data_IF_148253797608
#
_entry.id   IF_148253797608
#
_cell.length_a   1.000
_cell.length_b   1.000
_cell.length_c   1.000
_cell.angle_alpha   90.00
_cell.angle_beta   90.00
_cell.angle_gamma   90.00
#
_symmetry.space_group_name_H-M   'P 1'
#
loop_
_entity.id
_entity.type
_entity.pdbx_description
1 polymer ?
#
# COMPACT_ATOMS: atom_id res chain seq x y z
N UNK A 1 -36.17 -68.11 26.51
CA UNK A 1 -34.93 -68.30 27.06
C UNK A 1 -33.65 -68.37 25.57
N UNK A 2 -33.54 -66.91 24.97
CA UNK A 2 -33.01 -65.61 25.49
C UNK A 2 -33.43 -64.89 24.59
N UNK A 3 -33.59 -64.02 24.62
CA UNK A 3 -33.82 -62.35 24.22
C UNK A 3 -32.24 -61.78 24.37
N UNK A 4 -31.93 -61.85 22.51
CA UNK A 4 -29.99 -61.05 22.83
C UNK A 4 -30.45 -59.99 23.33
N UNK A 5 -30.09 -59.46 23.97
CA UNK A 5 -30.38 -57.95 24.35
C UNK A 5 -29.16 -57.39 23.82
N UNK A 6 -29.57 -56.29 22.56
CA UNK A 6 -28.59 -55.69 22.05
C UNK A 6 -28.53 -54.65 22.57
N UNK A 7 -27.21 -54.76 23.40
CA UNK A 7 -26.09 -53.80 24.47
C UNK A 7 -26.39 -52.30 23.76
N UNK A 8 -27.06 -51.45 24.04
CA UNK A 8 -26.04 -50.21 24.33
C UNK A 8 -24.35 -49.99 24.02
N UNK A 9 -24.74 -49.09 23.12
CA UNK A 9 -23.57 -47.99 21.90
C UNK A 9 -21.89 -49.33 22.61
N UNK A 10 -21.16 -49.60 21.79
CA UNK A 10 -19.62 -49.56 22.49
C UNK A 10 -19.39 -48.65 23.06
N UNK A 11 -18.63 -47.97 24.14
CA UNK A 11 -18.22 -47.08 24.52
C UNK A 11 -16.91 -46.71 23.67
N UNK A 12 -16.37 -47.34 22.83
CA UNK A 12 -15.22 -46.80 21.91
C UNK A 12 -16.06 -46.21 21.14
N UNK A 13 -16.69 -46.55 20.33
CA UNK A 13 -17.61 -46.36 19.15
C UNK A 13 -18.51 -44.93 19.18
N UNK A 14 -18.99 -45.04 20.29
CA UNK A 14 -18.81 -43.48 20.96
C UNK A 14 -18.06 -42.31 20.57
N UNK A 15 -16.56 -42.85 21.61
CA UNK A 15 -15.92 -42.39 21.59
C UNK A 15 -14.88 -41.71 20.40
N UNK A 16 -15.25 -42.60 19.83
CA UNK A 16 -14.43 -42.31 18.22
C UNK A 16 -15.62 -41.61 17.49
N UNK A 17 -16.63 -42.07 17.77
CA UNK A 17 -17.46 -40.87 16.83
C UNK A 17 -17.68 -39.91 17.59
N UNK A 18 -17.76 -39.17 18.60
CA UNK A 18 -17.58 -38.02 19.09
C UNK A 18 -16.24 -37.14 18.86
N UNK A 19 -15.04 -38.30 18.79
CA UNK A 19 -13.54 -37.40 18.10
C UNK A 19 -14.09 -37.11 16.92
N UNK A 20 -14.75 -37.58 16.10
CA UNK A 20 -14.84 -37.93 14.73
C UNK A 20 -15.89 -36.44 14.37
N UNK A 21 -16.91 -36.61 15.43
CA UNK A 21 -17.71 -35.16 15.54
C UNK A 21 -17.04 -34.03 15.90
N UNK A 22 -16.07 -33.85 16.94
CA UNK A 22 -15.88 -32.45 17.20
C UNK A 22 -14.39 -32.30 16.79
N UNK A 23 -13.88 -32.75 15.77
CA UNK A 23 -12.67 -32.94 14.75
C UNK A 23 -12.88 -32.30 14.02
N UNK A 24 -14.61 -32.76 13.17
CA UNK A 24 -15.16 -32.17 12.25
C UNK A 24 -16.24 -30.66 12.28
N UNK A 25 -16.05 -30.35 13.45
CA UNK A 25 -16.75 -29.39 13.88
C UNK A 25 -15.45 -27.88 13.84
N UNK A 26 -14.91 -28.34 14.82
CA UNK A 26 -13.38 -27.94 14.80
C UNK A 26 -12.66 -27.37 14.00
N UNK A 27 -12.54 -28.04 12.79
CA UNK A 27 -12.24 -28.01 11.02
C UNK A 27 -12.95 -27.24 10.37
N UNK A 28 -13.99 -27.17 10.15
CA UNK A 28 -14.71 -26.71 9.51
C UNK A 28 -14.52 -24.87 10.80
N UNK A 29 -14.75 -24.99 11.96
CA UNK A 29 -14.23 -23.29 12.34
C UNK A 29 -12.70 -22.94 11.87
N UNK A 30 -11.91 -23.75 11.79
CA UNK A 30 -10.85 -23.24 11.08
C UNK A 30 -10.87 -22.91 9.62
N UNK A 31 -11.46 -23.47 9.16
CA UNK A 31 -11.90 -23.15 7.31
C UNK A 31 -12.75 -21.88 7.49
N UNK A 32 -13.54 -21.58 8.02
CA UNK A 32 -14.49 -20.15 8.26
C UNK A 32 -13.43 -19.32 8.43
N UNK A 33 -12.56 -19.52 9.99
CA UNK A 33 -11.66 -18.21 10.22
C UNK A 33 -10.44 -18.15 9.36
N UNK A 34 -10.26 -18.99 8.11
CA UNK A 34 -9.44 -18.70 7.57
C UNK A 34 -10.14 -18.40 6.13
N UNK A 35 -11.12 -18.55 5.86
CA UNK A 35 -12.39 -17.62 5.20
C UNK A 35 -12.44 -16.15 5.37
N UNK A 36 -12.74 -15.68 6.08
CA UNK A 36 -12.75 -14.14 6.77
C UNK A 36 -11.34 -13.60 6.73
N UNK A 37 -10.39 -14.17 7.23
CA UNK A 37 -8.94 -13.52 7.24
C UNK A 37 -8.44 -13.84 5.56
N UNK A 38 -8.89 -14.54 4.70
CA UNK A 38 -8.53 -14.44 3.15
C UNK A 38 -9.65 -13.84 2.62
N UNK A 39 -10.71 -13.02 3.11
CA UNK A 39 -11.58 -11.86 2.93
C UNK A 39 -11.30 -10.39 2.90
N UNK A 40 -10.42 -10.68 4.10
CA UNK A 40 -9.51 -9.26 4.09
C UNK A 40 -8.19 -9.46 3.66
N UNK A 41 -7.39 -10.02 3.66
CA UNK A 41 -6.53 -9.89 2.58
C UNK A 41 -7.15 -9.17 1.36
N UNK A 42 -7.89 -10.13 0.47
CA UNK A 42 -8.07 -9.53 -1.03
C UNK A 42 -8.76 -8.23 -1.24
N UNK A 43 -9.65 -7.71 -0.34
CA UNK A 43 -10.06 -6.46 0.21
C UNK A 43 -9.58 -5.77 0.19
N UNK A 44 -8.10 -5.73 1.16
CA UNK A 44 -7.00 -4.96 0.91
C UNK A 44 -5.62 -4.92 0.47
N UNK A 45 -5.75 -6.00 -0.54
CA UNK A 45 -4.79 -5.81 -1.77
C UNK A 45 -5.39 -5.28 -3.43
N UNK A 46 -6.84 -5.56 -2.78
CA UNK A 46 -7.91 -4.65 -3.84
C UNK A 46 -7.56 -3.06 -4.01
N UNK A 47 -7.88 -2.80 -2.76
CA UNK A 47 -7.91 -1.39 -2.29
C UNK A 47 -6.15 -0.68 -2.35
N UNK A 48 -5.44 -1.68 -1.81
CA UNK A 48 -3.55 -1.08 -2.01
C UNK A 48 -3.56 -0.72 -3.50
N UNK A 49 -3.76 -2.32 -4.83
CA UNK A 49 -3.97 -1.92 -6.22
C UNK A 49 -4.61 -0.38 -6.68
N UNK A 50 -6.03 0.01 -6.16
CA UNK A 50 -6.42 1.19 -6.40
C UNK A 50 -5.79 2.41 -5.84
N UNK A 51 -4.97 2.10 -4.95
CA UNK A 51 -4.16 3.66 -4.37
C UNK A 51 -3.04 3.63 -5.31
N UNK A 52 -2.45 2.54 -5.37
CA UNK A 52 -1.02 2.49 -6.49
C UNK A 52 -1.35 3.38 -7.34
N UNK A 53 -2.71 2.89 -8.57
CA UNK A 53 -3.26 3.41 -9.53
C UNK A 53 -3.22 4.97 -9.69
N UNK A 54 -4.10 5.47 -8.27
CA UNK A 54 -4.26 7.05 -7.87
C UNK A 54 -2.89 7.20 -7.80
N UNK A 55 -1.93 7.06 -6.58
CA UNK A 55 -0.76 7.57 -6.63
C UNK A 55 0.41 7.60 -7.97
N UNK A 56 0.36 6.56 -8.68
CA UNK A 56 1.25 6.63 -10.27
C UNK A 56 0.19 7.50 -10.83
N UNK A 57 -1.32 8.09 -11.01
CA UNK A 57 -1.82 9.38 -11.90
C UNK A 57 -1.16 10.44 -11.18
N UNK A 58 -1.30 10.60 -10.11
CA UNK A 58 -0.57 11.78 -9.28
C UNK A 58 0.72 11.91 -9.31
N UNK A 59 1.26 11.43 -9.71
CA UNK A 59 3.10 11.24 -9.99
C UNK A 59 3.11 11.74 -11.44
N UNK A 60 2.70 11.13 -12.21
CA UNK A 60 2.30 11.56 -13.67
C UNK A 60 2.19 13.02 -14.02
N UNK A 61 1.19 13.49 -13.17
CA UNK A 61 0.66 14.87 -13.19
C UNK A 61 1.88 15.65 -12.53
N UNK A 62 2.15 15.48 -11.44
CA UNK A 62 3.86 15.78 -10.53
C UNK A 62 4.82 16.03 -11.29
N UNK A 63 5.10 14.77 -12.15
CA UNK A 63 6.46 14.60 -12.80
C UNK A 63 6.28 16.01 -14.03
N UNK A 64 4.65 15.60 -14.84
CA UNK A 64 4.57 16.58 -15.97
C UNK A 64 4.87 18.02 -15.64
N UNK A 65 4.48 18.78 -14.12
CA UNK A 65 4.46 20.08 -13.97
C UNK A 65 6.39 20.05 -13.58
N UNK A 66 6.72 19.10 -13.03
CA UNK A 66 8.44 19.31 -12.29
C UNK A 66 9.24 19.81 -14.18
N UNK A 67 8.80 18.66 -15.08
CA UNK A 67 9.31 18.69 -16.28
C UNK A 67 9.30 19.71 -17.12
N UNK A 68 7.63 20.68 -16.88
CA UNK A 68 7.88 22.10 -17.39
C UNK A 68 8.64 22.85 -16.76
N UNK A 69 8.59 22.98 -15.69
CA UNK A 69 9.46 23.97 -14.82
C UNK A 69 10.69 23.86 -14.85
N UNK A 70 11.64 22.96 -14.96
CA UNK A 70 12.85 22.35 -15.73
C UNK A 70 13.16 23.07 -17.06
N UNK A 71 12.33 22.50 -17.48
CA UNK A 71 12.47 23.32 -19.13
C UNK A 71 12.38 24.66 -19.08
N UNK A 72 11.12 25.35 -18.76
CA UNK A 72 10.88 26.36 -18.28
C UNK A 72 11.88 27.53 -17.89
N UNK A 73 12.79 27.26 -16.98
CA UNK A 73 13.76 27.52 -15.73
C UNK A 73 15.22 27.45 -16.89
N UNK A 74 15.52 26.77 -17.51
CA UNK A 74 16.36 26.77 -18.34
C UNK A 74 16.39 27.41 -19.15
N UNK A 75 15.59 27.65 -19.94
CA UNK A 75 14.91 28.81 -21.38
C UNK A 75 15.31 30.21 -20.69
N UNK A 76 14.74 30.04 -19.57
CA UNK A 76 14.90 31.92 -18.79
C UNK A 76 16.26 31.96 -18.77
N UNK A 77 16.86 31.13 -18.22
CA UNK A 77 18.37 31.11 -17.92
C UNK A 77 19.26 31.45 -18.74
N UNK A 78 19.03 30.21 -20.24
CA UNK A 78 19.69 30.74 -21.62
C UNK A 78 19.30 32.16 -21.85
N UNK A 79 18.35 32.65 -21.93
CA UNK A 79 17.76 33.64 -22.24
C UNK A 79 18.36 34.94 -21.32
N UNK A 80 18.56 34.81 -20.35
CA UNK A 80 18.92 35.72 -19.35
C UNK A 80 20.59 36.49 -19.44
N UNK A 81 21.25 34.79 -19.77
CA UNK A 81 22.61 34.55 -20.11
C UNK A 81 23.24 35.36 -21.15
N UNK A 82 22.36 34.97 -22.33
CA UNK A 82 22.71 36.08 -23.31
C UNK A 82 22.04 37.07 -23.53
N UNK A 83 21.55 37.61 -22.84
CA UNK A 83 21.17 39.05 -22.44
C UNK A 83 22.08 40.01 -21.80
N UNK A 84 22.64 39.36 -20.87
CA UNK A 84 24.26 40.01 -19.97
C UNK A 84 24.98 40.03 -21.16
N UNK A 85 25.16 38.89 -21.76
CA UNK A 85 26.71 38.96 -22.62
C UNK A 85 26.37 39.99 -23.87
N UNK A 86 25.02 40.37 -24.28
CA UNK A 86 24.64 40.62 -25.83
C UNK A 86 25.27 42.25 -25.43
N UNK A 87 26.04 43.45 -26.45
CA UNK A 87 26.18 44.28 -26.47
C UNK A 87 25.25 45.41 -27.29
N UNK A 88 23.98 44.40 -28.18
CA UNK A 88 22.93 45.15 -28.51
C UNK A 88 21.84 45.49 -27.72
N UNK A 89 21.43 46.94 -26.85
CA UNK A 89 20.53 47.07 -25.74
C UNK A 89 18.81 46.39 -26.31
N UNK A 90 18.94 46.35 -27.79
CA UNK A 90 17.23 46.25 -28.07
C UNK A 90 17.53 45.09 -27.93
N UNK A 91 18.51 44.24 -28.01
CA UNK A 91 18.05 42.77 -28.42
C UNK A 91 18.07 42.16 -26.62
N UNK A 92 19.10 42.61 -26.09
CA UNK A 92 19.21 42.51 -23.80
C UNK A 92 17.74 42.76 -23.51
N UNK A 93 17.10 44.15 -23.79
CA UNK A 93 15.73 43.96 -23.60
C UNK A 93 14.64 43.25 -23.84
N UNK A 94 14.47 42.93 -24.73
CA UNK A 94 13.62 42.10 -25.68
C UNK A 94 14.47 40.48 -24.53
N UNK A 95 15.40 39.94 -24.43
CA UNK A 95 15.53 38.90 -24.15
C UNK A 95 15.36 38.78 -22.85
N UNK A 96 15.57 39.71 -22.09
CA UNK A 96 15.42 39.98 -20.42
C UNK A 96 13.70 39.56 -20.51
N UNK A 97 13.08 40.96 -21.08
CA UNK A 97 11.48 40.83 -21.49
C UNK A 97 11.00 39.45 -21.46
N UNK A 98 11.47 38.59 -22.09
CA UNK A 98 10.94 37.15 -22.60
C UNK A 98 11.48 36.02 -21.45
N UNK A 99 12.56 36.40 -20.84
CA UNK A 99 13.09 35.52 -19.64
C UNK A 99 12.45 35.75 -18.32
N UNK A 100 11.58 37.34 -18.35
CA UNK A 100 10.69 37.67 -16.81
C UNK A 100 9.19 36.84 -17.57
N UNK A 101 8.46 37.14 -18.31
CA UNK A 101 7.50 36.38 -18.65
C UNK A 101 7.63 34.43 -18.62
N UNK A 102 8.95 34.07 -18.69
CA UNK A 102 8.68 33.05 -18.40
C UNK A 102 8.53 32.24 -17.18
N UNK A 103 9.47 33.19 -16.62
CA UNK A 103 9.61 33.18 -14.81
C UNK A 103 7.93 33.59 -14.71
N UNK A 104 6.87 34.73 -14.72
CA UNK A 104 6.09 35.11 -14.21
C UNK A 104 4.84 34.17 -14.78
N UNK A 105 4.90 33.70 -16.06
CA UNK A 105 3.94 33.14 -16.49
C UNK A 105 3.69 31.57 -16.76
N UNK A 106 4.84 31.14 -17.03
CA UNK A 106 5.03 29.55 -17.46
C UNK A 106 5.64 28.61 -16.03
N UNK A 107 6.40 29.15 -14.99
CA UNK A 107 6.38 28.32 -14.17
C UNK A 107 5.41 28.30 -13.31
N UNK A 108 4.71 26.94 -12.29
CA UNK A 108 4.46 26.79 -11.11
C UNK A 108 4.47 27.87 -9.93
N UNK A 109 3.72 27.88 -9.14
CA UNK A 109 4.27 28.79 -7.59
C UNK A 109 4.87 28.74 -7.28
N UNK A 110 5.61 26.81 -7.12
CA UNK A 110 6.24 26.75 -6.40
C UNK A 110 7.66 26.51 -6.92
N UNK A 111 8.11 26.35 -7.88
CA UNK A 111 8.99 26.48 -9.09
C UNK A 111 9.69 27.87 -8.70
N UNK A 112 8.53 29.17 -8.78
CA UNK A 112 9.13 30.80 -9.03
C UNK A 112 9.53 30.76 -7.38
N UNK A 113 8.71 30.65 -6.08
CA UNK A 113 9.43 30.62 -5.21
C UNK A 113 10.71 30.29 -4.88
N UNK A 114 10.90 28.33 -5.57
CA UNK A 114 12.15 28.33 -5.16
C UNK A 114 13.06 28.65 -5.89
N UNK A 115 13.11 29.50 -6.60
CA UNK A 115 14.17 30.17 -7.77
C UNK A 115 14.24 31.81 -6.52
N UNK A 116 13.64 31.95 -5.26
CA UNK A 116 13.76 33.36 -5.05
C UNK A 116 13.08 34.37 -5.55
N UNK A 117 12.50 34.24 -6.46
CA UNK A 117 11.86 35.13 -7.02
C UNK A 117 10.34 36.02 -6.55
N UNK A 118 10.76 37.26 -6.43
CA UNK A 118 9.21 37.86 -5.88
C UNK A 118 8.47 37.69 -6.21
N UNK A 119 7.05 37.11 -5.20
CA UNK A 119 5.85 36.64 -5.63
C UNK A 119 5.47 37.82 -5.99
N UNK A 120 5.20 39.12 -5.21
CA UNK A 120 4.87 40.47 -5.62
C UNK A 120 4.37 40.79 -7.05
N UNK A 121 5.79 40.38 -7.71
CA UNK A 121 6.00 40.30 -9.17
C UNK A 121 4.69 39.78 -9.77
N UNK A 122 4.69 38.32 -9.42
CA UNK A 122 3.72 37.16 -10.33
C UNK A 122 2.81 37.39 -9.99
N UNK A 123 2.07 37.98 -8.63
CA UNK A 123 0.76 38.14 -7.77
C UNK A 123 0.27 39.84 -8.88
N UNK A 124 1.28 40.75 -9.07
CA UNK A 124 0.88 41.91 -10.18
C UNK A 124 0.23 41.37 -11.48
N UNK A 125 1.41 40.40 -11.93
CA UNK A 125 1.44 39.71 -13.50
C UNK A 125 -0.21 39.26 -13.57
N UNK A 126 -0.66 38.19 -12.73
CA UNK A 126 -1.74 37.74 -12.28
C UNK A 126 -2.93 38.22 -12.64
N UNK A 127 -2.90 39.51 -11.62
CA UNK A 127 -4.23 40.31 -11.26
C UNK A 127 -4.15 41.20 -12.51
N UNK A 128 -2.95 41.17 -13.49
CA UNK A 128 -3.05 42.38 -14.64
C UNK A 128 -2.66 43.93 -14.26
N UNK A 129 -1.86 43.98 -13.12
CA UNK A 129 -1.87 45.32 -12.29
C UNK A 129 -0.94 46.54 -13.36
N UNK A 130 -1.51 47.49 -13.31
CA UNK A 130 -1.40 48.83 -14.52
C UNK A 130 -0.30 49.54 -13.07
N UNK A 131 0.27 49.44 -11.79
CA UNK A 131 0.15 50.44 -10.68
C UNK A 131 1.71 49.38 -10.12
N UNK A 132 1.73 47.88 -10.09
CA UNK A 132 3.04 47.57 -9.73
C UNK A 132 3.30 46.94 -10.75
N UNK A 133 5.28 46.65 -10.54
CA UNK A 133 6.04 45.90 -11.48
C UNK A 133 5.30 44.52 -11.73
N UNK A 134 5.10 44.34 -12.99
CA UNK A 134 4.43 42.83 -13.53
C UNK A 134 5.76 41.74 -14.36
N UNK A 135 7.00 43.09 -14.60
CA UNK A 135 8.01 42.36 -14.97
C UNK A 135 9.22 42.16 -14.04
N UNK A 136 9.76 40.95 -13.90
CA UNK A 136 11.52 40.84 -13.36
C UNK A 136 12.28 41.69 -13.78
N UNK A 137 13.02 42.57 -13.03
CA UNK A 137 14.33 43.28 -13.55
C UNK A 137 15.51 42.27 -13.84
N UNK A 138 16.47 42.95 -14.24
CA UNK A 138 17.65 42.30 -14.96
C UNK A 138 18.56 41.50 -13.30
N UNK A 139 18.72 42.33 -12.03
CA UNK A 139 19.44 42.04 -11.22
C UNK A 139 18.45 40.44 -10.73
N UNK A 140 17.30 41.00 -10.60
CA UNK A 140 16.11 39.31 -9.91
C UNK A 140 16.31 38.42 -10.88
N UNK A 141 16.04 38.42 -12.06
CA UNK A 141 16.79 37.64 -13.48
C UNK A 141 18.10 36.81 -13.22
N UNK A 142 19.12 37.59 -12.77
CA UNK A 142 21.28 37.79 -12.21
C UNK A 142 20.67 36.56 -11.27
N UNK A 143 19.84 36.79 -10.01
CA UNK A 143 19.93 36.06 -8.71
C UNK A 143 19.53 34.91 -9.14
N UNK A 144 18.32 34.60 -10.23
CA UNK A 144 17.81 33.73 -10.61
C UNK A 144 18.97 32.54 -11.33
N UNK A 145 19.35 32.92 -12.25
CA UNK A 145 20.62 32.02 -12.55
C UNK A 145 21.76 31.22 -11.72
N UNK A 146 21.83 31.89 -10.19
CA UNK A 146 22.46 30.89 -9.52
C UNK A 146 21.68 29.89 -8.23
N UNK A 147 20.36 29.99 -9.04
CA UNK A 147 19.72 29.41 -7.98
C UNK A 147 19.01 28.03 -9.06
N UNK A 148 19.20 26.72 -8.25
CA UNK A 148 18.60 25.91 -8.99
C UNK A 148 17.05 25.59 -8.54
N UNK A 149 16.41 25.05 -9.46
CA UNK A 149 15.14 23.87 -8.64
C UNK A 149 15.71 22.94 -7.57
N UNK A 150 15.75 22.79 -6.60
CA UNK A 150 16.88 21.64 -5.83
C UNK A 150 15.89 20.87 -4.96
N UNK A 151 16.04 20.29 -4.47
CA UNK A 151 15.26 18.64 -3.58
C UNK A 151 14.24 19.13 -2.70
N UNK A 152 14.51 20.47 -2.05
CA UNK A 152 13.36 20.97 -1.48
C UNK A 152 11.73 20.93 -2.24
N UNK A 153 12.41 21.37 -3.46
CA UNK A 153 11.39 21.98 -4.59
C UNK A 153 11.07 20.41 -5.11
N UNK A 154 11.90 19.51 -5.13
CA UNK A 154 11.58 18.35 -6.11
C UNK A 154 10.58 17.40 -4.63
N UNK A 155 11.01 17.58 -3.23
CA UNK A 155 9.94 17.08 -2.16
C UNK A 155 8.63 17.44 -2.14
N UNK A 156 8.28 19.04 -2.45
CA UNK A 156 7.46 19.52 -2.36
C UNK A 156 6.68 19.61 -3.88
N UNK A 157 7.34 19.15 -4.75
CA UNK A 157 6.05 18.88 -5.59
C UNK A 157 5.61 17.22 -5.92
N UNK A 158 6.65 16.41 -5.78
CA UNK A 158 6.23 15.13 -4.76
C UNK A 158 6.00 14.59 -3.49
N UNK A 159 5.28 15.40 -2.99
CA UNK A 159 5.23 15.28 -1.80
C UNK A 159 3.71 14.62 -1.80
N UNK A 160 2.79 14.92 -2.31
CA UNK A 160 1.05 14.25 -2.22
C UNK A 160 1.42 13.16 -3.04
N UNK A 161 2.06 12.57 -4.08
CA UNK A 161 2.31 10.90 -4.46
C UNK A 161 3.06 10.54 -3.83
N UNK A 162 3.96 10.95 -3.12
CA UNK A 162 4.55 10.07 -1.91
C UNK A 162 3.72 9.58 -0.68
N UNK A 163 2.58 10.86 -0.29
CA UNK A 163 2.36 9.77 0.96
C UNK A 163 1.00 9.30 0.54
N UNK A 164 0.44 9.30 -1.04
CA UNK A 164 -0.12 8.18 -1.41
C UNK A 164 0.44 6.80 -1.50
N UNK A 165 1.57 6.75 -2.22
CA UNK A 165 2.57 5.57 -2.05
C UNK A 165 2.08 4.87 -1.12
N UNK A 166 2.60 5.54 0.35
CA UNK A 166 3.17 5.12 1.35
C UNK A 166 1.64 4.33 2.38
N UNK A 167 0.47 5.17 1.79
CA UNK A 167 -0.63 4.93 1.85
C UNK A 167 -1.21 3.57 1.46
N UNK A 168 -0.93 3.16 0.31
CA UNK A 168 -0.68 2.04 -0.62
C UNK A 168 0.04 0.83 -0.35
N UNK A 169 1.30 1.53 0.27
CA UNK A 169 2.15 -0.14 0.95
C UNK A 169 1.41 0.03 2.43
N UNK A 170 1.07 1.02 3.54
CA UNK A 170 0.49 0.36 4.15
C UNK A 170 -0.63 -0.65 4.04
N UNK A 171 -1.43 -0.66 3.58
CA UNK A 171 -2.95 -0.80 3.02
C UNK A 171 -2.75 -2.19 2.52
N UNK A 172 -1.32 -2.51 1.81
CA UNK A 172 -0.53 -4.21 1.28
C UNK A 172 -0.44 -4.51 2.42
N UNK A 173 0.27 -3.91 3.64
CA UNK A 173 1.02 -4.95 4.13
C UNK A 173 0.09 -5.35 5.10
N UNK A 174 -0.88 -4.30 5.38
CA UNK A 174 -2.98 -4.78 6.38
C UNK A 174 -2.98 -6.24 5.72
N UNK A 175 -3.00 -6.44 4.30
CA UNK A 175 -3.31 -7.65 3.49
C UNK A 175 -2.50 -8.78 3.69
N UNK A 176 -1.17 -8.51 3.75
CA UNK A 176 -0.56 -9.84 4.01
C UNK A 176 -0.41 -10.21 5.27
N UNK A 177 -0.78 -9.40 6.47
CA UNK A 177 -1.00 -9.20 8.02
C UNK A 177 -2.04 -10.38 7.94
N UNK A 178 -3.19 -10.00 7.26
CA UNK A 178 -4.30 -10.90 7.08
C UNK A 178 -4.38 -12.06 6.25
N UNK A 179 -3.62 -11.88 4.88
CA UNK A 179 -3.54 -13.45 4.55
C UNK A 179 -2.09 -14.32 5.67
N UNK A 180 -1.36 -13.74 6.71
CA UNK A 180 -0.52 -14.45 7.04
C UNK A 180 -1.19 -15.22 8.61
N UNK A 181 -2.38 -14.34 8.94
CA UNK A 181 -4.02 -15.21 9.86
C UNK A 181 -4.34 -16.07 9.43
N UNK A 182 -5.07 -15.84 8.19
CA UNK A 182 -5.81 -16.78 7.33
C UNK A 182 -4.84 -18.21 6.98
N UNK A 183 -3.39 -18.00 6.76
CA UNK A 183 -2.47 -19.13 6.66
C UNK A 183 -2.09 -20.18 7.63
N UNK A 184 -2.97 -19.60 9.22
CA UNK A 184 -2.10 -20.34 10.20
C UNK A 184 -3.82 -21.21 10.51
N UNK A 185 -4.74 -20.32 10.24
CA UNK A 185 -5.74 -21.32 10.44
C UNK A 185 -5.79 -22.18 9.32
N UNK A 186 -5.60 -22.46 8.50
CA UNK A 186 -5.22 -23.17 7.55
C UNK A 186 -4.61 -24.69 8.07
N UNK A 187 -3.57 -23.94 8.39
CA UNK A 187 -2.93 -25.40 9.26
C UNK A 187 -3.35 -25.75 10.62
N UNK A 188 -4.40 -25.20 11.39
CA UNK A 188 -5.10 -25.98 12.10
C UNK A 188 -6.23 -26.73 11.15
N UNK A 189 -6.62 -26.35 10.30
CA UNK A 189 -7.66 -27.06 9.61
C UNK A 189 -6.62 -28.25 9.16
N UNK A 190 -5.38 -28.49 8.65
CA UNK A 190 -4.86 -29.27 8.63
C UNK A 190 -4.41 -30.67 9.35
N UNK A 191 -4.09 -29.79 10.82
CA UNK A 191 -3.53 -31.33 11.32
C UNK A 191 -5.27 -31.21 12.48
N UNK A 192 -6.29 -30.72 12.59
CA UNK A 192 -7.74 -31.71 12.81
C UNK A 192 -7.92 -32.64 11.75
N UNK A 193 -7.64 -31.82 10.57
CA UNK A 193 -8.31 -33.06 9.86
C UNK A 193 -7.11 -34.41 9.86
N UNK A 194 -6.30 -34.63 10.29
CA UNK A 194 -5.36 -35.53 10.20
C UNK A 194 -5.89 -36.27 11.80
N UNK A 195 -6.03 -35.24 12.55
CA UNK A 195 -6.62 -36.14 13.60
C UNK A 195 -7.81 -36.76 13.28
N UNK A 196 -8.77 -36.33 12.53
CA UNK A 196 -9.84 -37.19 12.09
C UNK A 196 -9.75 -38.32 11.39
N UNK A 197 -8.55 -38.41 10.83
CA UNK A 197 -8.09 -39.42 9.97
C UNK A 197 -7.48 -41.12 11.10
N UNK A 198 -7.12 -40.63 12.05
CA UNK A 198 -6.80 -41.30 12.82
C UNK A 198 -8.33 -42.23 13.43
N UNK A 199 -9.24 -40.57 14.10
CA UNK A 199 -10.10 -41.79 14.56
C UNK A 199 -11.09 -42.25 13.36
N UNK A 200 -11.02 -42.14 12.76
CA UNK A 200 -11.77 -42.69 11.18
C UNK A 200 -10.71 -44.41 11.39
N UNK A 201 -9.62 -44.12 11.20
CA UNK A 201 -8.73 -45.62 11.08
C UNK A 201 -9.33 -46.11 12.44
N UNK A 202 -9.12 -46.04 13.57
CA UNK A 202 -9.65 -46.47 14.58
C UNK A 202 -10.86 -47.06 14.68
N UNK A 203 -11.95 -47.04 14.15
CA UNK A 203 -13.10 -47.47 13.65
C UNK A 203 -12.90 -48.95 13.53
N UNK A 204 -12.13 -48.49 12.17
CA UNK A 204 -11.61 -49.81 10.94
C UNK A 204 -11.31 -51.16 12.38
N UNK A 205 -10.20 -51.04 12.35
CA UNK A 205 -9.84 -51.85 13.38
C UNK A 205 -10.95 -52.64 14.73
N UNK A 206 -10.19 -54.28 14.35
CA UNK A 206 -11.28 -55.09 15.56
C UNK A 206 -10.03 -55.26 16.76
N UNK A 207 -8.89 -55.10 16.94
CA UNK A 207 -8.08 -56.07 17.63
C UNK A 207 -7.83 -54.34 18.58
N UNK A 208 -7.00 -54.55 19.94
CA UNK A 208 -6.67 -53.10 20.83
C UNK A 208 -5.90 -52.15 19.75
N UNK A 209 -5.27 -52.58 18.91
CA UNK A 209 -4.84 -51.56 18.00
C UNK A 209 -5.48 -50.01 17.66
N UNK A 210 -6.75 -50.27 17.53
CA UNK A 210 -7.94 -49.63 17.59
C UNK A 210 -8.18 -48.35 18.58
N UNK A 211 -7.65 -48.38 19.52
CA UNK A 211 -6.85 -48.11 21.02
C UNK A 211 -5.68 -46.76 20.83
N UNK A 212 -5.07 -47.42 20.46
CA UNK A 212 -3.46 -46.25 19.71
C UNK A 212 -3.79 -45.48 19.04
N UNK A 213 -4.85 -45.91 17.94
CA UNK A 213 -5.30 -45.15 17.07
C UNK A 213 -5.76 -43.89 17.19
N UNK A 214 -7.05 -44.33 18.20
CA UNK A 214 -8.02 -43.35 18.62
C UNK A 214 -7.29 -42.23 20.00
N UNK A 215 -6.29 -43.25 20.62
CA UNK A 215 -5.19 -42.29 21.25
C UNK A 215 -4.16 -41.27 20.66
N UNK A 216 -3.54 -41.73 19.67
CA UNK A 216 -2.88 -40.57 18.71
C UNK A 216 -4.05 -39.80 18.07
N UNK A 217 -5.16 -39.86 17.66
CA UNK A 217 -6.22 -38.73 16.85
C UNK A 217 -6.23 -37.91 18.49
N UNK A 218 -7.18 -38.28 19.64
CA UNK A 218 -7.27 -37.43 20.71
C UNK A 218 -5.75 -36.43 20.98
N UNK A 219 -4.88 -36.75 20.88
CA UNK A 219 -3.46 -36.13 21.17
C UNK A 219 -3.15 -34.72 19.94
N UNK A 220 -3.52 -35.43 18.57
CA UNK A 220 -3.09 -34.39 17.46
C UNK A 220 -4.37 -33.37 17.17
N UNK A 221 -5.83 -34.32 17.79
CA UNK A 221 -7.40 -33.12 18.32
C UNK A 221 -7.39 -31.86 19.14
N UNK A 222 -6.56 -32.34 20.66
CA UNK A 222 -5.91 -31.20 21.66
C UNK A 222 -5.21 -30.27 21.47
N UNK A 223 -3.45 -30.83 20.21
CA UNK A 223 -2.66 -30.38 20.22
C UNK A 223 -2.98 -28.93 18.61
N UNK A 224 -3.97 -29.39 17.64
CA UNK A 224 -4.26 -28.56 16.70
C UNK A 224 -5.74 -27.82 17.31
N UNK A 225 -6.48 -28.14 18.33
CA UNK A 225 -7.73 -27.40 18.76
C UNK A 225 -6.83 -25.87 20.05
N UNK A 226 -5.44 -27.01 20.75
CA UNK A 226 -4.53 -25.58 21.61
C UNK A 226 -3.97 -24.67 20.75
N UNK A 227 -3.89 -25.45 19.70
CA UNK A 227 -2.97 -24.21 18.67
C UNK A 227 -3.97 -22.99 18.09
N UNK A 228 -4.91 -23.69 17.36
CA UNK A 228 -6.07 -22.65 16.99
C UNK A 228 -6.76 -21.83 17.95
N UNK A 229 -6.65 -22.07 19.30
CA UNK A 229 -7.06 -21.43 20.31
C UNK A 229 -6.38 -20.65 20.47
N UNK A 230 -4.84 -20.09 20.35
CA UNK A 230 -3.81 -19.55 20.19
C UNK A 230 -4.00 -18.51 19.32
N UNK A 231 -4.49 -18.67 18.20
CA UNK A 231 -4.00 -17.62 17.28
C UNK A 231 -5.19 -16.49 17.63
N UNK A 232 -5.16 -15.27 16.45
CA UNK A 232 -5.84 -14.29 16.44
C UNK A 232 -6.73 -14.40 15.41
N UNK A 233 -7.80 -14.47 16.11
CA UNK A 233 -9.39 -14.30 15.21
C UNK A 233 -9.74 -13.40 14.32
N UNK A 234 -10.51 -13.53 13.59
CA UNK A 234 -11.09 -12.55 12.54
C UNK A 234 -12.48 -11.80 13.23
#
# INVERSE_FOLDING_TARGET
MAEDEKGTFDKFELAAAILLGLGATAASIAGHQEGLWGGQSVEAYGEAAALTTKASTTYNDELTTYMQDVAADQRAKELSWEALESEDEALQARQLSMASWIYTAQLSESAYKALGLPMEVREAYNEGSEDKPTELNAEQLEAALNIDLDQDYVDEVFGSSGDEFDAADKRFNEGRDANNHGDKFSLAGVILTVSLFFAGLALVFKSKIRWGFLGMGGVVFLSGVGYMLGLTWA
#
